data_IF_360019805860
#
_entry.id   IF_360019805860
#
_cell.length_a   1.000
_cell.length_b   1.000
_cell.length_c   1.000
_cell.angle_alpha   90.00
_cell.angle_beta   90.00
_cell.angle_gamma   90.00
#
_symmetry.space_group_name_H-M   'P 1'
#
loop_
_entity.id
_entity.type
_entity.pdbx_description
1 polymer ?
#
# COMPACT_ATOMS: atom_id res chain seq x y z
N UNK A 1 -3.51 -10.77 9.92
CA UNK A 1 -3.99 -9.50 9.67
C UNK A 1 -2.87 -8.79 8.64
N UNK A 2 -1.68 -8.72 8.87
CA UNK A 2 -0.89 -8.16 8.36
C UNK A 2 -0.57 -8.59 6.31
N UNK A 3 -0.43 -9.80 6.50
CA UNK A 3 0.21 -10.45 5.35
C UNK A 3 -1.20 -10.48 4.54
N UNK A 4 -2.44 -10.56 4.65
CA UNK A 4 -3.61 -10.04 4.19
C UNK A 4 -3.90 -8.97 3.58
N UNK A 5 -3.71 -7.68 4.51
CA UNK A 5 -3.34 -6.55 4.30
C UNK A 5 -2.16 -6.39 3.05
N UNK A 6 -0.93 -6.90 3.30
CA UNK A 6 -0.31 -7.02 1.76
C UNK A 6 -0.64 -7.47 0.22
N UNK A 7 -1.32 -8.36 0.65
CA UNK A 7 -2.37 -9.15 -0.55
C UNK A 7 -3.20 -8.22 -1.05
N UNK A 8 -4.00 -7.25 -0.64
CA UNK A 8 -4.37 -6.11 -0.91
C UNK A 8 -3.51 -5.13 -1.45
N UNK A 9 -2.51 -4.82 -0.86
CA UNK A 9 -1.80 -4.17 -1.60
C UNK A 9 -1.45 -4.15 -3.23
N UNK A 10 -1.01 -5.43 -3.26
CA UNK A 10 -0.59 -5.88 -4.32
C UNK A 10 -1.77 -6.49 -5.18
N UNK A 11 -3.08 -6.17 -4.88
CA UNK A 11 -4.36 -6.37 -5.75
C UNK A 11 -4.31 -5.35 -6.25
N UNK A 12 -4.19 -3.78 -5.84
CA UNK A 12 -4.38 -3.16 -6.22
C UNK A 12 -3.68 -2.23 -6.72
N UNK A 13 -2.15 -2.81 -6.97
CA UNK A 13 -0.96 -2.22 -7.95
C UNK A 13 -1.23 -2.81 -9.44
N UNK A 14 -2.20 -3.94 -9.19
CA UNK A 14 -2.72 -4.52 -10.55
C UNK A 14 -3.53 -4.40 -11.35
N UNK A 15 -4.60 -4.07 -10.57
CA UNK A 15 -5.87 -3.91 -10.50
C UNK A 15 -6.25 -2.88 -11.94
N UNK A 16 -5.43 -1.74 -11.37
CA UNK A 16 -5.78 -0.51 -12.39
C UNK A 16 -5.49 -1.37 -14.13
N UNK A 17 -4.91 -2.09 -14.17
CA UNK A 17 -4.03 -2.57 -15.62
C UNK A 17 -5.40 -3.60 -16.21
N UNK A 18 -6.45 -4.49 -15.26
CA UNK A 18 -6.79 -4.78 -15.81
C UNK A 18 -8.13 -4.67 -16.27
N UNK A 19 -8.85 -3.73 -15.32
CA UNK A 19 -9.81 -2.91 -15.47
C UNK A 19 -9.61 -1.73 -16.73
N UNK A 20 -8.45 -1.34 -16.90
CA UNK A 20 -7.82 0.06 -17.34
C UNK A 20 -9.14 0.36 -18.89
N UNK A 21 -9.57 -0.87 -19.43
CA UNK A 21 -9.93 -0.43 -20.72
C UNK A 21 -11.45 -0.27 -20.80
N UNK A 22 -12.21 -0.60 -19.35
CA UNK A 22 -13.31 -0.11 -19.34
C UNK A 22 -13.46 1.27 -18.66
N UNK A 23 -12.37 1.60 -17.41
CA UNK A 23 -12.08 3.04 -17.00
C UNK A 23 -12.32 4.10 -17.98
N UNK A 24 -10.94 3.77 -18.98
CA UNK A 24 -10.78 5.13 -20.28
C UNK A 24 -12.08 4.69 -20.95
N UNK A 25 -13.16 3.49 -21.73
CA UNK A 25 -14.32 4.20 -22.22
C UNK A 25 -15.43 4.89 -21.67
N UNK A 26 -15.31 4.33 -20.16
CA UNK A 26 -16.66 4.64 -19.24
C UNK A 26 -16.32 6.62 -18.74
N UNK A 27 -15.01 7.17 -18.91
CA UNK A 27 -14.47 8.07 -18.67
C UNK A 27 -14.01 9.06 -19.34
N UNK A 28 -13.79 8.50 -20.88
CA UNK A 28 -13.33 8.97 -22.11
C UNK A 28 -11.83 9.41 -22.03
N UNK A 29 -10.98 8.59 -21.74
CA UNK A 29 -9.65 8.87 -21.14
C UNK A 29 -9.33 8.29 -22.49
N UNK A 30 -8.15 9.41 -22.78
CA UNK A 30 -7.29 8.74 -23.48
C UNK A 30 -5.70 8.02 -22.99
N UNK A 31 -5.18 7.74 -24.34
CA UNK A 31 -3.94 7.06 -23.59
C UNK A 31 -3.04 7.61 -22.31
N UNK A 32 -2.73 9.09 -22.82
CA UNK A 32 -1.35 9.72 -21.96
C UNK A 32 -2.35 9.75 -20.09
N UNK A 33 -3.74 10.18 -20.59
CA UNK A 33 -4.65 10.07 -19.16
C UNK A 33 -4.47 8.84 -18.61
N UNK A 34 -4.81 7.80 -19.44
CA UNK A 34 -4.36 6.21 -18.43
C UNK A 34 -3.40 6.14 -18.01
N UNK A 35 -1.98 6.78 -18.69
CA UNK A 35 -1.37 6.44 -18.11
C UNK A 35 -0.74 7.06 -16.96
N UNK A 36 -1.15 8.95 -17.15
CA UNK A 36 -1.52 9.38 -15.81
C UNK A 36 -2.21 8.72 -14.64
N UNK A 37 -3.19 8.26 -14.46
CA UNK A 37 -3.99 7.55 -13.74
C UNK A 37 -3.44 6.59 -13.52
N UNK A 38 -2.56 5.48 -13.95
CA UNK A 38 -2.17 4.54 -13.65
C UNK A 38 -0.63 4.63 -12.71
N UNK A 39 0.13 5.75 -13.15
CA UNK A 39 1.36 6.25 -12.24
C UNK A 39 1.09 6.79 -11.27
N UNK A 40 0.05 7.64 -10.67
CA UNK A 40 -0.68 7.79 -9.62
C UNK A 40 -0.55 7.07 -8.41
N UNK A 41 -0.81 6.62 -8.25
CA UNK A 41 -0.56 5.20 -7.44
C UNK A 41 0.94 4.86 -7.32
N UNK A 42 1.42 5.17 -8.12
CA UNK A 42 2.94 4.53 -8.20
C UNK A 42 3.68 5.78 -7.40
N UNK A 43 3.38 6.96 -8.26
CA UNK A 43 4.06 8.54 -7.49
C UNK A 43 3.86 8.48 -6.10
N UNK A 44 2.42 8.28 -5.78
CA UNK A 44 2.06 8.79 -4.29
C UNK A 44 2.43 7.61 -3.12
N UNK A 45 3.07 6.38 -3.64
CA UNK A 45 3.23 5.16 -3.26
C UNK A 45 4.66 5.28 -2.93
N UNK A 46 5.39 6.05 -3.89
CA UNK A 46 7.30 6.21 -3.92
C UNK A 46 7.46 7.51 -2.81
N UNK A 47 6.57 8.56 -2.82
CA UNK A 47 6.64 9.65 -2.07
C UNK A 47 6.03 9.61 -0.68
N UNK A 48 5.41 8.56 -0.36
CA UNK A 48 5.30 8.07 0.56
C UNK A 48 6.29 7.25 1.37
N UNK A 49 7.34 6.80 0.64
CA UNK A 49 8.23 5.18 1.89
C UNK A 49 8.62 6.24 2.59
N UNK A 50 9.17 7.73 2.85
CA UNK A 50 10.41 8.57 3.77
C UNK A 50 9.37 8.57 4.63
N UNK A 51 7.99 9.15 4.56
CA UNK A 51 7.28 9.49 5.60
C UNK A 51 7.01 8.68 6.41
N UNK A 52 6.29 7.30 5.63
CA UNK A 52 6.03 5.91 6.37
C UNK A 52 7.50 5.33 7.30
N UNK A 53 8.42 5.78 6.91
CA UNK A 53 9.50 4.89 7.66
C UNK A 53 9.72 5.57 9.30
N UNK A 54 9.28 7.62 8.95
CA UNK A 54 9.17 8.11 10.27
C UNK A 54 8.19 7.70 11.15
N UNK A 55 7.00 7.25 10.30
CA UNK A 55 5.36 6.87 10.94
C UNK A 55 5.73 5.46 11.75
N UNK A 56 6.07 4.88 11.09
CA UNK A 56 6.52 3.51 11.59
C UNK A 56 7.32 3.54 13.15
N UNK A 57 8.32 4.19 13.07
CA UNK A 57 9.00 4.17 14.07
C UNK A 57 8.26 4.98 15.08
N UNK A 58 7.70 6.31 14.73
CA UNK A 58 6.86 7.07 16.05
C UNK A 58 5.85 6.37 16.49
N UNK A 59 4.83 5.89 15.53
CA UNK A 59 3.73 5.55 15.91
C UNK A 59 3.44 3.98 16.09
N UNK A 60 4.35 3.09 15.68
CA UNK A 60 4.64 1.26 15.44
C UNK A 60 3.72 1.16 14.31
N UNK A 61 3.66 -0.23 14.12
CA UNK A 61 3.20 -0.24 12.46
C UNK A 61 1.77 -0.59 12.91
N UNK A 62 1.25 -0.98 13.70
CA UNK A 62 -0.13 -1.00 14.11
C UNK A 62 -1.17 0.05 13.86
N UNK A 63 -0.65 1.25 14.16
CA UNK A 63 -1.28 2.53 14.50
C UNK A 63 -0.92 2.90 12.35
N UNK A 64 -0.08 3.02 12.16
CA UNK A 64 0.56 3.64 10.80
C UNK A 64 -0.19 2.86 9.92
N UNK A 65 -0.09 1.58 9.69
CA UNK A 65 -0.67 0.98 9.00
C UNK A 65 -2.44 0.85 9.05
N UNK A 66 -3.28 1.04 10.24
CA UNK A 66 -4.62 0.70 10.13
C UNK A 66 -4.39 2.39 9.51
N UNK A 67 -4.39 3.54 10.12
CA UNK A 67 -4.53 4.94 9.58
C UNK A 67 -4.80 5.00 8.05
N UNK A 68 -3.08 4.69 7.37
CA UNK A 68 -3.46 4.52 6.02
C UNK A 68 -4.07 3.61 5.68
N UNK A 69 -4.14 2.77 5.60
CA UNK A 69 -4.95 1.64 5.31
C UNK A 69 -6.66 2.65 5.38
N UNK A 70 -7.29 3.01 6.25
CA UNK A 70 -8.12 3.95 5.77
C UNK A 70 -8.25 4.87 4.85
N UNK A 71 -6.76 5.59 4.72
CA UNK A 71 -7.00 6.37 3.71
C UNK A 71 -7.45 5.86 2.26
N UNK A 72 -6.60 4.33 2.06
CA UNK A 72 -6.82 3.37 0.89
C UNK A 72 -8.19 2.69 0.87
N UNK A 73 -8.75 2.91 2.17
CA UNK A 73 -10.32 2.71 2.01
C UNK A 73 -11.18 4.17 1.10
N UNK A 74 -10.56 5.09 1.67
CA UNK A 74 -11.37 6.27 0.93
C UNK A 74 -11.08 6.39 -0.60
N UNK A 75 -10.04 6.62 -0.61
CA UNK A 75 -8.84 6.45 -2.02
C UNK A 75 -9.88 5.49 -3.32
N UNK A 76 -9.99 4.43 -2.70
CA UNK A 76 -10.84 3.09 -3.34
C UNK A 76 -12.24 3.62 -3.51
N UNK A 77 -12.77 3.99 -2.74
CA UNK A 77 -14.22 4.54 -2.67
C UNK A 77 -14.35 6.08 -3.63
N UNK A 78 -13.51 7.25 -3.28
CA UNK A 78 -13.64 7.98 -4.56
C UNK A 78 -13.37 7.38 -5.96
N UNK A 79 -12.31 6.50 -6.02
CA UNK A 79 -12.02 5.73 -7.59
C UNK A 79 -13.53 5.43 -7.64
N UNK A 80 -14.20 4.15 -7.12
CA UNK A 80 -14.85 3.69 -7.71
C UNK A 80 -16.80 4.55 -8.08
N UNK A 81 -16.74 6.21 -7.16
CA UNK A 81 -17.68 6.93 -7.64
C UNK A 81 -16.89 8.72 -8.70
N UNK A 82 -15.57 7.83 -9.06
CA UNK A 82 -15.43 9.14 -9.89
C UNK A 82 -15.95 9.17 -11.03
N UNK A 83 -16.47 10.47 -11.35
CA UNK A 83 -17.43 10.40 -12.47
C UNK A 83 -16.05 11.48 -13.55
N UNK A 84 -15.15 12.27 -13.11
CA UNK A 84 -14.30 12.73 -13.78
C UNK A 84 -12.56 12.03 -13.64
N UNK A 85 -11.75 12.52 -14.88
CA UNK A 85 -10.40 11.63 -14.45
C UNK A 85 -9.77 12.39 -13.34
N UNK A 86 -9.69 13.75 -12.65
CA UNK A 86 -9.05 14.42 -11.69
C UNK A 86 -9.31 13.61 -10.41
N UNK A 87 -10.61 12.98 -10.41
CA UNK A 87 -11.59 12.30 -8.98
C UNK A 87 -10.64 10.79 -9.01
N UNK A 88 -10.97 10.46 -10.57
CA UNK A 88 -9.88 8.78 -10.85
C UNK A 88 -8.72 8.92 -10.28
N UNK A 89 -7.75 9.84 -10.98
CA UNK A 89 -6.06 10.00 -10.29
C UNK A 89 -6.07 10.38 -9.06
N UNK A 90 -7.38 11.40 -8.09
CA UNK A 90 -6.43 11.67 -6.91
C UNK A 90 -7.41 10.11 -5.68
N UNK A 91 -8.07 9.36 -6.51
CA UNK A 91 -9.03 8.20 -5.53
C UNK A 91 -7.12 7.27 -6.29
N UNK A 92 -6.70 7.01 -7.57
CA UNK A 92 -5.68 6.32 -7.37
C UNK A 92 -4.41 6.65 -6.25
N UNK A 93 -4.21 8.25 -6.48
CA UNK A 93 -3.06 8.40 -5.12
C UNK A 93 -3.56 8.22 -4.11
N UNK A 94 -4.65 8.25 -3.53
CA UNK A 94 -5.06 7.67 -1.99
C UNK A 94 -4.89 6.27 -1.52
N UNK A 95 -5.37 5.89 -2.92
CA UNK A 95 -4.66 4.04 -2.53
C UNK A 95 -3.54 3.73 -2.19
N UNK A 96 -2.33 4.72 -3.46
CA UNK A 96 -0.65 4.04 -3.04
C UNK A 96 -0.24 4.96 -1.96
N UNK A 97 -1.22 6.22 -1.72
CA UNK A 97 -0.68 6.22 -0.12
C UNK A 97 -1.08 5.43 0.77
N UNK A 98 -2.20 5.40 1.00
CA UNK A 98 -2.93 4.05 1.76
C UNK A 98 -2.31 2.91 1.57
N UNK A 99 -2.13 2.02 0.87
CA UNK A 99 -0.84 0.78 0.91
C UNK A 99 0.99 1.04 0.73
N UNK A 100 1.33 2.37 0.86
CA UNK A 100 2.56 2.20 1.61
C UNK A 100 3.15 2.11 2.32
N UNK A 101 2.39 1.55 3.56
CA UNK A 101 2.95 1.06 5.16
C UNK A 101 3.10 0.19 4.99
N UNK A 102 2.36 -1.29 4.01
CA UNK A 102 1.62 -2.42 4.20
C UNK A 102 2.87 -3.29 4.36
N UNK A 103 3.72 -3.23 3.50
CA UNK A 103 4.75 -3.95 3.15
C UNK A 103 6.13 -3.17 4.24
N UNK A 104 6.43 -2.22 4.49
CA UNK A 104 7.21 -2.09 5.60
C UNK A 104 6.85 -2.43 7.08
N UNK A 105 5.48 -2.34 7.33
CA UNK A 105 4.63 -2.78 8.47
C UNK A 105 5.12 -4.15 8.57
N UNK A 106 4.51 -4.67 7.49
CA UNK A 106 4.73 -6.48 7.78
C UNK A 106 6.57 -7.37 8.24
N UNK A 107 7.06 -6.55 7.30
CA UNK A 107 9.02 -6.65 7.83
C UNK A 107 9.00 -6.70 9.12
N UNK A 108 8.74 -5.25 9.38
CA UNK A 108 8.86 -4.46 11.02
C UNK A 108 8.34 -5.31 11.70
N UNK A 109 7.36 -5.84 11.83
CA UNK A 109 6.36 -6.88 12.38
C UNK A 109 7.12 -8.31 12.42
N UNK A 110 7.47 -8.65 11.44
CA UNK A 110 8.45 -9.97 11.03
C UNK A 110 9.74 -9.76 12.27
N UNK A 111 10.42 -9.22 12.30
CA UNK A 111 11.73 -8.41 12.74
C UNK A 111 11.68 -8.49 13.95
N UNK A 112 10.42 -7.38 14.88
CA UNK A 112 10.22 -7.62 16.30
C UNK A 112 9.78 -8.88 17.26
N UNK A 113 8.98 -10.24 16.25
CA UNK A 113 7.80 -11.08 16.84
C UNK A 113 8.76 -12.57 16.27
N UNK A 114 10.05 -12.32 15.35
CA UNK A 114 10.59 -13.52 15.14
C UNK A 114 12.02 -13.47 15.33
N UNK A 115 12.78 -14.66 16.06
CA UNK A 115 13.90 -15.05 15.83
C UNK A 115 14.80 -14.48 14.65
N UNK A 116 15.62 -13.93 14.87
CA UNK A 116 16.11 -13.48 13.18
C UNK A 116 16.96 -14.26 12.48
N UNK A 117 17.03 -15.79 13.01
CA UNK A 117 17.35 -16.89 11.69
C UNK A 117 16.18 -17.17 10.78
N UNK A 118 14.57 -17.35 11.00
CA UNK A 118 13.52 -16.97 10.94
C UNK A 118 12.96 -15.97 9.72
N UNK A 119 13.58 -14.46 10.06
CA UNK A 119 12.92 -13.13 9.31
C UNK A 119 13.01 -13.72 7.73
N UNK A 120 14.18 -14.23 7.49
CA UNK A 120 14.48 -14.43 5.76
C UNK A 120 13.22 -15.79 5.14
N UNK A 121 13.04 -16.54 5.89
CA UNK A 121 11.80 -17.28 5.66
C UNK A 121 10.74 -17.12 5.87
N UNK A 122 10.25 -16.61 6.84
CA UNK A 122 9.09 -15.23 6.93
C UNK A 122 8.58 -14.56 6.12
N UNK A 123 9.68 -13.49 5.91
CA UNK A 123 9.79 -12.61 4.84
C UNK A 123 9.62 -12.96 3.42
N UNK A 124 9.86 -14.07 3.33
CA UNK A 124 10.33 -15.07 1.68
C UNK A 124 8.42 -15.50 1.78
N UNK A 125 7.58 -15.90 2.92
CA UNK A 125 6.38 -16.63 3.29
C UNK A 125 5.24 -15.02 2.64
N UNK A 126 5.86 -14.20 3.39
CA UNK A 126 5.05 -12.91 2.97
C UNK A 126 4.78 -12.30 1.53
N UNK A 127 6.04 -12.29 1.01
CA UNK A 127 5.79 -12.06 -0.31
C UNK A 127 5.33 -13.08 -1.23
N UNK A 128 5.38 -14.37 -0.63
CA UNK A 128 4.53 -15.54 -1.71
C UNK A 128 3.04 -15.18 -1.41
N UNK A 129 2.80 -15.17 -0.45
CA UNK A 129 1.27 -14.53 0.05
C UNK A 129 0.75 -13.13 -1.03
N UNK A 130 1.62 -11.85 -0.68
CA UNK A 130 1.21 -11.24 -1.98
C UNK A 130 1.22 -11.34 -2.86
N UNK A 131 1.61 -12.68 -3.89
CA UNK A 131 1.40 -13.02 -5.06
C UNK A 131 -0.16 -13.52 -5.63
N UNK A 132 -0.23 -13.89 -4.38
CA UNK A 132 -1.55 -14.30 -4.52
C UNK A 132 -2.53 -13.17 -4.68
N UNK A 133 -2.38 -12.03 -4.11
CA UNK A 133 -3.37 -11.02 -4.02
C UNK A 133 -3.19 -10.19 -6.00
N UNK A 134 -1.91 -10.45 -6.65
CA UNK A 134 -1.60 -10.59 -7.89
C UNK A 134 -2.25 -10.88 -8.52
N UNK A 135 -2.48 -12.36 -8.42
CA UNK A 135 -3.63 -13.69 -9.19
C UNK A 135 -4.81 -13.25 -8.97
N UNK A 136 -5.53 -13.01 -8.16
CA UNK A 136 -6.55 -12.79 -7.60
C UNK A 136 -7.09 -11.19 -8.60
N UNK A 137 -6.29 -10.46 -8.78
CA UNK A 137 -6.50 -8.91 -9.46
C UNK A 137 -6.60 -9.17 -11.11
N UNK A 138 -5.94 -10.41 -11.77
CA UNK A 138 -5.77 -10.58 -12.98
C UNK A 138 -7.46 -11.34 -13.64
N UNK A 139 -7.37 -12.67 -13.48
CA UNK A 139 -8.88 -13.30 -14.24
C UNK A 139 -9.71 -13.10 -13.28
N UNK A 140 -10.08 -13.56 -11.74
CA UNK A 140 -11.36 -13.55 -10.86
C UNK A 140 -11.91 -11.77 -10.87
N UNK A 141 -10.61 -11.37 -11.06
CA UNK A 141 -11.00 -9.55 -10.51
C UNK A 141 -11.79 -9.23 -11.80
N UNK A 142 -11.26 -9.67 -13.05
CA UNK A 142 -11.27 -8.60 -14.66
C UNK A 142 -13.09 -9.34 -14.84
N UNK A 143 -13.21 -10.94 -14.37
CA UNK A 143 -14.10 -11.20 -14.87
C UNK A 143 -15.47 -10.28 -13.66
N UNK A 144 -15.16 -10.08 -12.41
CA UNK A 144 -16.11 -9.49 -11.47
C UNK A 144 -16.40 -8.22 -12.50
N UNK A 145 -15.03 -7.04 -12.55
CA UNK A 145 -15.19 -6.14 -13.39
C UNK A 145 -16.23 -6.19 -14.44
N UNK A 146 -16.22 -7.42 -15.42
CA UNK A 146 -17.02 -7.43 -16.56
C UNK A 146 -18.58 -7.74 -15.51
N UNK A 147 -18.92 -8.48 -15.17
CA UNK A 147 -20.29 -9.05 -14.47
C UNK A 147 -21.22 -7.82 -13.59
N UNK A 148 -20.62 -6.92 -12.96
CA UNK A 148 -21.36 -6.31 -12.18
C UNK A 148 -20.72 -4.78 -12.25
N UNK A 149 -20.37 -4.57 -13.62
CA UNK A 149 -19.24 -3.13 -13.47
C UNK A 149 -17.90 -2.96 -12.66
N UNK A 150 -16.88 -1.96 -13.38
CA UNK A 150 -15.57 -1.72 -12.79
C UNK A 150 -15.98 -1.41 -10.97
N UNK A 151 -17.03 0.22 -11.26
CA UNK A 151 -17.54 1.02 -10.27
C UNK A 151 -17.68 -0.08 -8.94
N UNK A 152 -18.80 -0.95 -9.29
CA UNK A 152 -19.23 -2.21 -8.15
C UNK A 152 -17.90 -3.07 -7.72
N UNK A 153 -17.47 -3.26 -8.26
CA UNK A 153 -15.74 -4.47 -8.31
C UNK A 153 -14.76 -3.78 -6.88
N UNK A 154 -14.62 -2.30 -7.67
CA UNK A 154 -13.68 -1.73 -6.40
C UNK A 154 -14.51 -1.09 -5.10
N UNK A 155 -15.75 -1.25 -5.47
CA UNK A 155 -16.38 -1.06 -4.04
C UNK A 155 -16.50 -2.02 -3.41
N UNK A 156 -16.46 -3.44 -3.67
CA UNK A 156 -16.42 -4.98 -3.30
C UNK A 156 -14.67 -4.74 -2.34
N UNK A 157 -14.24 -4.34 -3.60
CA UNK A 157 -12.15 -4.69 -2.91
C UNK A 157 -12.26 -3.50 -1.64
N UNK A 158 -12.75 -2.06 -1.85
CA UNK A 158 -13.18 -1.03 -0.98
C UNK A 158 -13.82 -2.07 0.74
N UNK A 159 -14.65 -2.35 0.66
CA UNK A 159 -15.29 -3.12 1.88
C UNK A 159 -14.08 -4.21 2.21
N UNK A 160 -13.97 -4.91 1.27
CA UNK A 160 -12.67 -5.88 1.92
C UNK A 160 -11.60 -5.68 2.47
N UNK A 161 -11.15 -4.19 1.66
CA UNK A 161 -10.01 -3.77 2.66
C UNK A 161 -10.82 -3.19 3.81
N UNK A 162 -11.62 -2.42 4.13
CA UNK A 162 -12.28 -1.97 5.36
C UNK A 162 -12.20 -3.42 6.49
N UNK A 163 -12.91 -4.44 6.02
CA UNK A 163 -12.78 -5.45 6.95
C UNK A 163 -11.45 -5.88 7.23
N UNK A 164 -10.57 -5.80 6.41
CA UNK A 164 -8.74 -6.03 6.63
C UNK A 164 -8.53 -5.05 7.61
N UNK A 165 -8.66 -3.77 7.53
CA UNK A 165 -8.16 -2.43 8.65
C UNK A 165 -9.09 -2.99 9.83
N UNK A 166 -10.07 -3.30 9.73
CA UNK A 166 -10.92 -3.58 11.27
C UNK A 166 -10.48 -5.05 11.90
N UNK A 167 -10.11 -6.09 11.02
CA UNK A 167 -8.81 -7.19 11.44
C UNK A 167 -7.58 -6.70 11.85
N UNK A 168 -6.86 -5.78 11.65
CA UNK A 168 -5.49 -5.24 11.93
C UNK A 168 -5.64 -4.64 13.13
N UNK A 169 -7.19 -3.41 13.38
CA UNK A 169 -7.27 -3.18 14.61
C UNK A 169 -7.46 -3.91 15.75
N UNK A 170 -8.57 -4.86 15.49
CA UNK A 170 -8.81 -5.85 16.26
C UNK A 170 -7.99 -7.03 17.28
N UNK A 171 -7.01 -7.32 16.27
CA UNK A 171 -6.75 -8.53 15.97
C UNK A 171 -4.76 -8.43 16.37
N UNK A 172 -4.16 -7.11 16.14
CA UNK A 172 -2.93 -6.70 16.29
C UNK A 172 -2.86 -6.19 17.34
N UNK A 173 -2.68 -7.09 18.38
CA UNK A 173 -2.67 -6.73 19.86
C UNK A 173 -0.76 -7.15 20.17
N UNK A 174 -0.31 -5.17 19.41
CA UNK A 174 1.47 -5.37 19.65
C UNK A 174 1.55 -4.80 21.23
N UNK A 175 2.66 -5.73 21.56
CA UNK A 175 3.42 -5.18 22.85
C UNK A 175 3.15 -3.57 23.02
N UNK A 176 2.49 -3.18 23.97
CA UNK A 176 2.73 -1.46 24.27
C UNK A 176 3.86 -0.86 24.67
N UNK A 177 4.68 -1.91 24.97
CA UNK A 177 6.21 -1.61 25.70
C UNK A 177 7.04 -0.82 25.31
N UNK A 178 7.20 -0.80 24.47
CA UNK A 178 8.73 -0.51 23.21
C UNK A 178 8.73 0.86 22.73
N UNK A 179 7.48 1.51 22.78
CA UNK A 179 7.70 2.93 21.22
C UNK A 179 8.30 4.27 22.16
N UNK A 180 8.36 4.11 23.52
CA UNK A 180 8.57 5.45 23.99
C UNK A 180 10.28 5.31 23.77
N UNK A 181 11.18 4.58 23.79
CA UNK A 181 12.44 4.74 24.08
C UNK A 181 12.79 5.37 22.69
N UNK A 182 12.28 5.10 21.00
CA UNK A 182 13.29 5.22 20.42
C UNK A 182 12.23 6.54 19.89
N UNK A 183 10.97 6.87 19.88
CA UNK A 183 10.38 8.11 19.98
C UNK A 183 11.08 9.54 20.03
N UNK A 184 12.55 9.47 20.69
CA UNK A 184 12.97 10.52 20.88
C UNK A 184 14.26 11.07 19.76
N UNK A 185 14.55 9.76 18.80
CA UNK A 185 15.38 9.67 17.85
C UNK A 185 15.06 9.96 16.45
N UNK A 186 14.08 10.00 16.16
CA UNK A 186 13.36 10.07 14.80
C UNK A 186 12.59 11.75 14.55
N UNK A 187 13.53 12.50 14.32
CA UNK A 187 12.96 13.59 14.12
C UNK A 187 13.06 13.76 12.25
N UNK A 188 11.96 14.20 12.20
CA UNK A 188 11.94 14.30 10.07
C UNK A 188 13.15 15.01 9.80
N UNK A 189 13.71 15.82 10.32
CA UNK A 189 15.40 15.89 9.62
C UNK A 189 16.32 14.79 9.62
N UNK A 190 16.41 14.06 10.64
CA UNK A 190 17.36 12.75 10.85
C UNK A 190 17.18 12.07 9.93
N UNK A 191 15.37 11.62 9.37
CA UNK A 191 15.13 11.11 7.91
C UNK A 191 15.68 11.68 6.77
N UNK A 192 15.84 12.88 6.41
CA UNK A 192 15.78 13.53 5.46
C UNK A 192 17.09 13.61 5.31
N UNK A 193 18.13 13.89 6.72
CA UNK A 193 19.60 14.01 6.35
C UNK A 193 19.98 12.34 6.21
N UNK A 194 19.27 11.57 6.67
CA UNK A 194 20.02 10.14 6.65
C UNK A 194 19.69 9.67 4.88
N UNK A 195 18.78 10.32 4.10
CA UNK A 195 18.48 10.35 2.46
C UNK A 195 20.11 11.03 1.73
N UNK A 196 20.76 12.39 2.18
CA UNK A 196 21.88 12.55 2.19
C UNK A 196 22.78 11.90 2.11
N UNK A 197 22.99 11.33 3.09
CA UNK A 197 24.01 10.31 3.81
C UNK A 197 24.04 8.87 3.01
N UNK A 198 23.13 8.30 2.88
CA UNK A 198 23.10 7.24 1.82
C UNK A 198 23.33 7.32 0.47
N UNK A 199 22.91 8.43 0.04
CA UNK A 199 23.28 8.97 -1.19
C UNK A 199 24.59 9.33 -1.78
N UNK A 200 25.25 9.72 -0.55
CA UNK A 200 26.88 10.09 -0.15
C UNK A 200 28.08 8.61 -0.63
N UNK A 201 27.38 7.80 0.37
CA UNK A 201 28.03 6.40 0.27
C UNK A 201 28.06 5.91 -1.49
N UNK A 202 29.54 6.09 -1.81
CA UNK A 202 29.66 5.56 -3.27
C UNK A 202 30.15 4.19 -3.60
N UNK A 203 29.80 3.63 -2.89
CA UNK A 203 29.63 2.16 -2.62
C UNK A 203 28.02 1.61 -3.21
N UNK A 204 26.63 2.25 -2.97
CA UNK A 204 25.76 2.33 -3.50
C UNK A 204 25.63 2.82 -5.22
N UNK A 205 26.29 3.21 -5.58
CA UNK A 205 26.59 4.05 -6.82
C UNK A 205 27.41 2.66 -7.88
N UNK A 206 28.32 1.54 -7.24
CA UNK A 206 29.04 0.72 -7.63
C UNK A 206 27.85 -0.46 -7.80
N UNK A 207 26.97 -0.84 -6.69
CA UNK A 207 25.58 -1.91 -6.86
C UNK A 207 25.05 -1.89 -7.85
N UNK A 208 24.12 -0.10 -8.24
CA UNK A 208 23.38 -0.21 -8.92
C UNK A 208 23.45 0.20 -10.15
#
# INVERSE_FOLDING_TARGET
>A
ALAFAYRLSQFYRTAIAVIARMVAADLNLDQAQLGALSSAWFIAFAAMQIPVGVLLDRYGPRRTVSGLMGVAVVGAVVFATAMTETAAITGQALIGIGCSPIFMGSLHAVSHWFARERFASLSSLVLAFATVGVLLSARPFGQLAEWIGWRYAYLIIAAVTLASLLAVLFYSRGPQGDVTDHAAASSWRSAFGGVGDVLRIRALWLIL
#
